data_IF_649270794438
#
_entry.id   IF_649270794438
#
_cell.length_a   1.000
_cell.length_b   1.000
_cell.length_c   1.000
_cell.angle_alpha   90.00
_cell.angle_beta   90.00
_cell.angle_gamma   90.00
#
_symmetry.space_group_name_H-M   'P 1'
#
loop_
_entity.id
_entity.type
_entity.pdbx_description
1 polymer ?
#
# COMPACT_ATOMS: atom_id res chain seq x y z
N UNK A 1 10.77 18.55 13.04
CA UNK A 1 9.12 19.12 13.33
C UNK A 1 8.33 18.01 12.95
N UNK A 2 7.20 17.64 14.11
CA UNK A 2 7.19 16.38 13.95
C UNK A 2 6.08 16.29 12.72
N UNK A 3 5.79 15.23 12.00
CA UNK A 3 5.52 15.50 10.93
C UNK A 3 3.81 14.76 11.43
N UNK A 4 2.91 15.72 11.21
CA UNK A 4 1.15 15.61 11.80
C UNK A 4 1.25 14.23 10.38
N UNK A 5 1.13 12.89 10.25
CA UNK A 5 0.67 12.03 9.53
C UNK A 5 -1.08 12.63 9.16
N UNK A 6 -1.26 13.22 8.80
CA UNK A 6 -2.63 13.58 8.73
C UNK A 6 -3.93 14.05 9.58
N UNK A 7 -3.07 13.64 11.03
CA UNK A 7 -3.72 14.20 11.79
C UNK A 7 -5.15 15.39 11.28
N UNK A 8 -6.44 15.33 11.44
CA UNK A 8 -6.89 16.61 11.31
C UNK A 8 -7.04 17.33 12.38
N UNK A 9 -7.11 18.53 12.07
CA UNK A 9 -7.34 19.48 12.88
C UNK A 9 -8.14 19.62 14.42
N UNK A 10 -9.29 18.92 13.79
CA UNK A 10 -10.16 18.63 14.89
C UNK A 10 -9.68 17.32 16.03
N UNK A 11 -8.76 16.74 15.99
CA UNK A 11 -8.60 15.56 16.54
C UNK A 11 -9.22 14.59 16.58
N UNK A 12 -8.90 13.60 17.34
CA UNK A 12 -9.37 11.92 17.13
C UNK A 12 -10.94 11.82 17.61
N UNK A 13 -11.99 11.45 17.08
CA UNK A 13 -13.55 11.25 17.89
C UNK A 13 -13.50 10.01 18.58
N UNK A 14 -14.05 9.82 19.45
CA UNK A 14 -14.16 8.67 20.44
C UNK A 14 -14.71 7.39 19.44
N UNK A 15 -15.20 6.70 18.40
CA UNK A 15 -15.83 5.40 17.69
C UNK A 15 -14.75 5.34 17.29
N UNK A 16 -13.97 5.97 16.55
CA UNK A 16 -12.67 5.75 16.17
C UNK A 16 -11.50 5.20 16.81
N UNK A 17 -11.21 6.07 17.79
CA UNK A 17 -10.30 6.19 19.52
C UNK A 17 -10.62 4.84 19.92
N UNK A 18 -11.72 4.13 20.00
CA UNK A 18 -12.40 3.21 20.12
C UNK A 18 -11.69 1.80 19.44
N UNK A 19 -11.57 1.96 18.00
CA UNK A 19 -11.57 0.77 16.82
C UNK A 19 -10.39 0.94 16.78
N UNK A 20 -9.23 1.84 17.55
CA UNK A 20 -7.67 2.16 17.25
C UNK A 20 -7.84 0.92 18.54
N UNK A 21 -7.67 1.20 19.54
CA UNK A 21 -7.26 0.59 20.50
C UNK A 21 -8.27 -1.24 20.90
N UNK A 22 -9.32 -1.58 19.96
CA UNK A 22 -9.42 -2.78 19.56
C UNK A 22 -8.55 -3.27 18.97
N UNK A 23 -8.21 -3.10 17.98
CA UNK A 23 -7.10 -3.59 16.81
C UNK A 23 -6.16 -3.55 17.40
N UNK A 24 -5.47 -2.56 17.74
CA UNK A 24 -4.11 -2.83 18.49
C UNK A 24 -3.64 -3.68 19.63
N UNK A 25 -4.97 -3.66 20.49
CA UNK A 25 -4.74 -4.11 21.71
C UNK A 25 -4.57 -5.89 21.35
N UNK A 26 -5.81 -6.07 20.74
CA UNK A 26 -6.52 -7.95 20.19
C UNK A 26 -5.15 -8.18 18.97
N UNK A 27 -4.58 -7.46 18.52
CA UNK A 27 -3.74 -8.69 17.46
C UNK A 27 -2.15 -7.57 17.55
N UNK A 28 -1.97 -6.56 17.97
CA UNK A 28 -0.35 -5.82 17.81
C UNK A 28 -0.76 -5.71 16.27
N UNK A 29 -1.43 -5.32 15.57
CA UNK A 29 -1.33 -5.14 14.17
C UNK A 29 -2.24 -3.01 13.89
N UNK A 30 -1.44 -2.45 13.14
CA UNK A 30 -1.53 -1.19 12.66
C UNK A 30 -3.57 -1.13 12.27
N UNK A 31 -4.30 -0.42 12.54
CA UNK A 31 -5.56 -0.47 11.73
C UNK A 31 -5.28 0.27 10.25
N UNK A 32 -6.32 -0.11 9.42
CA UNK A 32 -6.25 0.65 8.41
C UNK A 32 -6.48 2.17 8.18
N UNK A 33 -7.02 2.77 9.20
CA UNK A 33 -6.76 4.26 9.60
C UNK A 33 -6.68 4.23 11.02
N UNK A 34 -6.16 5.33 11.17
CA UNK A 34 -5.42 5.89 12.81
C UNK A 34 -4.85 5.54 13.04
N UNK A 35 -3.81 4.87 12.35
CA UNK A 35 -2.54 4.55 12.86
C UNK A 35 -1.45 5.34 13.02
N UNK A 36 -1.77 6.79 12.00
CA UNK A 36 -1.10 7.97 12.44
C UNK A 36 -1.20 8.54 13.78
N UNK A 37 -1.83 8.52 14.55
CA UNK A 37 -2.13 9.10 15.73
C UNK A 37 -1.18 8.52 16.75
N UNK A 38 -0.48 7.35 16.48
CA UNK A 38 0.34 6.43 16.97
C UNK A 38 1.94 6.12 16.61
N UNK A 39 2.14 6.79 15.54
CA UNK A 39 3.29 6.84 14.44
C UNK A 39 4.48 7.71 14.97
N UNK A 40 5.29 6.65 15.16
CA UNK A 40 6.84 7.59 16.06
C UNK A 40 8.09 6.94 15.09
N UNK A 41 9.18 7.54 15.06
CA UNK A 41 10.20 7.07 14.45
C UNK A 41 10.47 6.48 13.18
N UNK A 42 9.65 6.98 12.42
CA UNK A 42 9.62 7.03 10.65
C UNK A 42 9.90 8.04 9.85
N UNK A 43 10.09 9.38 10.45
CA UNK A 43 10.02 11.10 10.54
C UNK A 43 10.76 10.87 9.09
N UNK A 44 12.43 10.42 9.48
CA UNK A 44 13.59 10.76 8.44
C UNK A 44 13.10 9.69 7.05
N UNK A 45 12.45 8.66 7.35
CA UNK A 45 12.78 8.11 5.96
C UNK A 45 11.29 8.36 4.72
N UNK A 46 9.92 8.87 6.42
CA UNK A 46 9.00 9.17 5.08
C UNK A 46 9.08 10.91 4.63
N UNK A 47 9.79 11.65 5.54
CA UNK A 47 10.05 13.14 4.78
C UNK A 47 10.31 12.96 3.56
N UNK A 48 12.00 12.00 3.26
CA UNK A 48 12.56 11.59 1.84
C UNK A 48 11.27 11.29 1.07
N UNK A 49 11.02 10.09 1.36
CA UNK A 49 9.49 9.57 0.94
C UNK A 49 8.72 10.08 -0.03
N UNK A 50 8.03 11.48 0.72
CA UNK A 50 7.36 12.19 0.91
C UNK A 50 7.50 13.58 -0.12
N UNK A 51 8.80 14.19 -0.07
CA UNK A 51 9.35 15.49 -0.85
C UNK A 51 10.17 15.10 -2.09
N UNK A 52 11.27 13.99 -1.99
CA UNK A 52 11.79 13.28 -3.58
C UNK A 52 11.09 12.66 -4.15
N UNK A 53 10.00 11.62 -3.66
CA UNK A 53 9.67 10.66 -4.14
C UNK A 53 8.29 10.98 -4.78
N UNK A 54 7.41 11.13 -3.98
CA UNK A 54 5.93 11.48 -4.62
C UNK A 54 5.04 12.59 -4.51
N UNK A 55 5.76 13.45 -4.04
CA UNK A 55 5.56 15.16 -4.50
C UNK A 55 6.60 15.36 -5.44
N UNK A 56 7.18 14.79 -6.48
CA UNK A 56 8.68 15.18 -7.24
C UNK A 56 8.64 14.14 -8.02
N UNK A 57 9.37 12.78 -8.13
CA UNK A 57 10.38 12.03 -9.19
C UNK A 57 9.36 11.57 -9.31
N UNK A 58 8.70 10.52 -9.37
CA UNK A 58 7.55 9.57 -9.34
C UNK A 58 6.40 10.22 -10.20
N UNK A 59 5.90 11.69 -9.42
CA UNK A 59 5.14 12.55 -9.96
C UNK A 59 5.07 13.44 -11.55
N UNK A 60 6.32 13.12 -11.62
CA UNK A 60 7.14 13.71 -12.84
C UNK A 60 7.46 12.87 -13.72
N UNK A 61 6.97 11.53 -13.92
CA UNK A 61 7.40 10.29 -14.81
C UNK A 61 8.33 9.40 -14.11
N UNK A 62 9.22 9.60 -12.69
CA UNK A 62 9.82 8.54 -12.52
C UNK A 62 9.44 7.39 -12.46
N UNK A 63 10.16 6.55 -11.98
CA UNK A 63 10.02 5.10 -11.17
C UNK A 63 11.03 4.43 -10.22
N UNK A 64 10.59 4.04 -9.46
CA UNK A 64 11.48 3.28 -8.15
C UNK A 64 10.84 2.10 -7.44
N UNK A 65 12.45 1.64 -7.14
CA UNK A 65 11.83 0.46 -5.95
C UNK A 65 12.56 0.19 -4.83
N UNK A 66 12.07 0.13 -3.92
CA UNK A 66 12.37 0.11 -2.38
C UNK A 66 11.91 -0.98 -1.37
N UNK A 67 13.51 -1.55 -1.26
CA UNK A 67 12.94 -2.86 -0.24
C UNK A 67 13.21 -2.65 1.59
N UNK A 68 12.27 -2.96 2.21
CA UNK A 68 11.58 -2.63 3.38
C UNK A 68 11.90 -3.79 4.13
N UNK A 69 13.12 -3.89 4.94
CA UNK A 69 13.49 -4.82 5.36
C UNK A 69 13.49 -4.74 7.10
N UNK A 70 13.09 -6.24 7.72
CA UNK A 70 12.59 -5.90 9.18
C UNK A 70 11.99 -6.75 9.90
N UNK A 71 11.83 -7.66 10.97
CA UNK A 71 11.47 -8.57 11.52
C UNK A 71 10.11 -9.17 11.71
N UNK A 72 9.36 -10.04 12.01
CA UNK A 72 8.15 -10.02 12.14
C UNK A 72 7.98 -9.02 13.45
N UNK A 73 7.14 -8.23 13.31
CA UNK A 73 6.17 -7.32 14.73
C UNK A 73 7.36 -6.23 13.92
N UNK A 74 8.43 -5.75 13.54
CA UNK A 74 8.87 -4.80 13.71
C UNK A 74 8.45 -3.80 12.78
N UNK A 75 7.45 -3.66 12.31
CA UNK A 75 6.62 -2.15 12.12
C UNK A 75 6.26 -2.07 10.12
N UNK A 76 6.84 -3.09 9.59
CA UNK A 76 6.84 -3.10 7.96
C UNK A 76 5.42 -3.04 7.23
N UNK A 77 4.12 -3.11 8.03
CA UNK A 77 2.84 -2.93 7.38
C UNK A 77 2.58 -1.94 8.01
N UNK A 78 2.73 -0.92 9.11
CA UNK A 78 2.64 0.03 9.60
C UNK A 78 3.33 1.09 8.69
N UNK A 79 4.60 0.80 8.05
CA UNK A 79 5.62 1.87 7.29
C UNK A 79 4.83 1.42 6.19
N UNK A 80 4.48 0.89 5.41
CA UNK A 80 3.83 0.71 4.58
C UNK A 80 2.72 1.44 3.93
N UNK A 81 1.72 0.97 5.37
CA UNK A 81 0.37 2.18 5.63
C UNK A 81 0.74 3.63 5.26
N UNK A 82 1.87 3.91 6.20
CA UNK A 82 2.38 5.58 6.05
C UNK A 82 2.68 5.91 4.81
N UNK A 83 3.37 5.22 4.04
CA UNK A 83 3.52 5.30 2.44
C UNK A 83 2.49 5.52 1.78
N UNK A 84 1.03 4.32 2.02
CA UNK A 84 0.23 4.75 1.47
C UNK A 84 -0.47 5.94 1.37
N UNK A 85 -0.85 6.64 2.54
CA UNK A 85 -1.57 8.15 3.19
C UNK A 85 -0.17 8.86 2.17
N UNK A 86 1.22 9.06 2.55
CA UNK A 86 1.59 10.01 1.92
C UNK A 86 1.28 10.09 0.50
N UNK A 87 1.05 8.97 0.05
CA UNK A 87 1.03 8.80 -1.95
C UNK A 87 -0.60 9.43 -2.12
N UNK A 88 -1.52 9.21 -0.85
CA UNK A 88 -2.81 9.81 -1.12
C UNK A 88 -3.04 11.06 -1.03
N UNK A 89 -1.93 12.43 -0.09
CA UNK A 89 -1.96 13.46 -0.52
C UNK A 89 -1.04 14.23 -2.07
N UNK A 90 -0.87 13.19 -2.67
CA UNK A 90 -0.31 13.46 -3.88
C UNK A 90 -1.25 13.36 -5.15
N UNK A 91 -2.49 12.55 -4.74
CA UNK A 91 -3.45 12.01 -5.68
C UNK A 91 -3.01 10.89 -6.76
N UNK A 92 -1.98 9.78 -5.85
CA UNK A 92 -1.87 8.39 -6.08
C UNK A 92 -2.56 7.35 -6.26
N UNK A 93 -2.63 6.55 -7.03
CA UNK A 93 -3.70 5.29 -6.08
C UNK A 93 -3.04 4.55 -6.05
N UNK A 94 -2.91 3.76 -4.52
CA UNK A 94 -2.16 2.81 -3.95
C UNK A 94 -2.82 1.12 -3.48
N UNK A 95 -2.20 0.33 -4.15
CA UNK A 95 -2.64 -1.18 -3.96
C UNK A 95 -1.80 -1.58 -2.89
N UNK A 96 -2.51 -2.80 -1.76
CA UNK A 96 -1.76 -3.01 -1.29
C UNK A 96 -1.45 -4.78 -1.65
N UNK A 97 -0.83 -5.09 -1.39
CA UNK A 97 -0.53 -6.83 -1.63
C UNK A 97 0.04 -7.55 -0.54
N UNK A 98 -0.63 -8.35 0.28
CA UNK A 98 0.06 -9.59 1.15
C UNK A 98 0.26 -10.67 0.26
N UNK A 99 1.79 -10.48 -0.15
CA UNK A 99 2.53 -12.01 -0.58
C UNK A 99 2.42 -13.19 0.22
N UNK A 100 2.00 -13.93 -0.17
CA UNK A 100 1.51 -15.60 0.72
C UNK A 100 2.20 -16.74 -0.85
N UNK A 101 2.88 -17.50 -0.17
CA UNK A 101 3.27 -18.76 -1.14
C UNK A 101 2.00 -19.72 -1.67
N UNK A 102 0.82 -19.58 -1.37
CA UNK A 102 -0.76 -20.10 -1.51
C UNK A 102 -0.99 -19.62 -2.21
N UNK A 103 -1.05 -18.38 -2.00
CA UNK A 103 -2.03 -17.45 -2.84
C UNK A 103 -1.98 -16.39 -4.02
N UNK A 104 -0.69 -15.36 -3.22
CA UNK A 104 0.25 -14.54 -4.47
C UNK A 104 1.27 -14.96 -4.33
N UNK A 105 2.10 -15.73 -4.47
CA UNK A 105 3.55 -16.05 -4.36
C UNK A 105 4.23 -14.76 -5.95
N UNK A 106 5.45 -14.08 -5.13
CA UNK A 106 5.79 -13.15 -6.24
C UNK A 106 6.50 -13.99 -7.80
N UNK A 107 6.88 -15.35 -7.45
CA UNK A 107 7.49 -16.53 -8.65
C UNK A 107 5.93 -16.41 -9.81
N UNK A 108 4.84 -16.18 -9.58
CA UNK A 108 3.98 -16.05 -10.48
C UNK A 108 3.09 -14.73 -10.39
N UNK A 109 3.56 -13.93 -12.07
CA UNK A 109 3.52 -12.37 -11.67
C UNK A 109 1.95 -12.58 -12.14
N UNK A 110 1.44 -13.30 -12.87
CA UNK A 110 -0.26 -13.01 -13.00
C UNK A 110 -0.65 -12.91 -12.19
N UNK A 111 -0.29 -13.89 -10.62
CA UNK A 111 -1.18 -13.56 -9.77
C UNK A 111 -0.92 -12.46 -8.83
N UNK A 112 0.38 -11.79 -8.90
CA UNK A 112 0.71 -10.28 -8.15
C UNK A 112 -0.06 -9.49 -9.47
N UNK A 113 -0.61 -9.35 -10.45
CA UNK A 113 -1.11 -9.00 -11.13
C UNK A 113 -2.48 -9.08 -10.64
N UNK A 114 -3.29 -10.18 -10.60
CA UNK A 114 -4.49 -10.36 -10.03
C UNK A 114 -4.78 -9.67 -8.61
N UNK A 115 -3.91 -9.67 -7.78
CA UNK A 115 -3.97 -9.44 -6.45
C UNK A 115 -4.24 -7.93 -6.44
N UNK A 116 -2.95 -7.11 -7.26
CA UNK A 116 -2.91 -6.06 -7.45
C UNK A 116 -4.35 -5.17 -8.06
N UNK A 117 -5.11 -5.34 -9.08
CA UNK A 117 -6.13 -4.48 -9.83
C UNK A 117 -7.24 -5.03 -8.47
N UNK A 118 -7.27 -6.43 -7.86
CA UNK A 118 -8.43 -6.12 -6.38
C UNK A 118 -8.10 -5.16 -6.22
N UNK A 119 -7.18 -4.85 -5.54
CA UNK A 119 -6.74 -4.14 -4.14
C UNK A 119 -6.42 -2.32 -4.55
N UNK A 120 -6.48 -1.80 -5.93
CA UNK A 120 -6.40 -0.66 -6.24
C UNK A 120 -7.62 0.15 -5.20
N UNK A 121 -7.15 0.83 -4.51
CA UNK A 121 -7.53 2.28 -3.96
C UNK A 121 -7.36 3.41 -4.32
N UNK A 122 -8.22 4.17 -4.74
CA UNK A 122 -8.06 5.85 -5.45
C UNK A 122 -8.04 6.52 -3.93
N UNK A 123 -7.54 7.93 -3.96
CA UNK A 123 -8.01 8.77 -2.92
C UNK A 123 -9.51 8.76 -2.47
N UNK A 124 -9.22 8.47 -1.07
CA UNK A 124 -11.25 8.51 -0.67
C UNK A 124 -11.11 9.08 0.50
N UNK A 125 -12.15 9.57 1.37
CA UNK A 125 -12.64 10.47 2.27
C UNK A 125 -12.66 9.46 3.69
N UNK A 126 -11.83 9.92 4.83
CA UNK A 126 -12.12 9.21 5.56
C UNK A 126 -13.68 8.48 6.06
N UNK A 127 -14.21 9.36 5.96
CA UNK A 127 -15.72 8.31 6.58
C UNK A 127 -16.24 7.63 4.81
N UNK A 128 -15.56 7.67 3.80
CA UNK A 128 -15.81 6.89 2.68
C UNK A 128 -14.77 5.51 3.15
N UNK A 129 -13.83 5.36 3.87
CA UNK A 129 -12.51 4.25 4.42
C UNK A 129 -13.55 3.47 4.98
N UNK A 130 -14.10 4.49 6.31
CA UNK A 130 -14.90 3.30 7.69
C UNK A 130 -16.05 2.82 7.32
N UNK A 131 -16.85 3.51 6.31
CA UNK A 131 -18.07 2.71 5.81
C UNK A 131 -17.81 1.33 4.60
N UNK A 132 -17.34 1.25 4.35
CA UNK A 132 -16.54 -0.08 3.60
C UNK A 132 -16.45 0.35 2.24
N UNK A 133 -15.25 -0.12 1.88
CA UNK A 133 -14.10 0.37 0.70
C UNK A 133 -15.00 0.08 -0.71
N UNK A 134 -15.01 0.99 -1.75
CA UNK A 134 -15.22 0.54 -2.65
C UNK A 134 -13.92 -0.03 -3.17
N UNK A 135 -13.03 -0.92 -3.89
CA UNK A 135 -12.13 -1.21 -4.06
C UNK A 135 -11.79 -2.25 -5.93
N UNK A 136 -10.71 -2.19 -5.88
CA UNK A 136 -10.02 -2.46 -7.39
C UNK A 136 -10.52 -1.98 -8.57
N UNK A 137 -10.18 -2.39 -9.93
CA UNK A 137 -9.95 -1.82 -11.01
C UNK A 137 -11.84 -1.60 -11.32
N UNK A 138 -12.77 -1.81 -10.84
CA UNK A 138 -14.16 -1.97 -11.24
C UNK A 138 -14.41 -0.59 -10.64
N UNK A 139 -14.16 -0.40 -8.95
CA UNK A 139 -14.37 0.69 -8.63
C UNK A 139 -13.56 1.82 -9.12
N UNK A 140 -12.45 1.87 -9.86
CA UNK A 140 -12.35 2.49 -10.34
C UNK A 140 -12.32 3.71 -11.34
N UNK A 141 -12.79 2.15 -12.33
CA UNK A 141 -13.36 2.35 -13.45
C UNK A 141 -15.06 3.22 -13.40
N UNK A 142 -15.39 2.85 -12.19
CA UNK A 142 -17.24 3.46 -12.08
C UNK A 142 -16.70 4.91 -11.46
N UNK A 143 -15.63 5.22 -10.74
CA UNK A 143 -15.57 6.27 -9.97
C UNK A 143 -15.06 7.42 -11.54
N UNK A 144 -14.76 6.59 -12.35
CA UNK A 144 -14.10 7.25 -13.47
C UNK A 144 -15.39 7.91 -14.50
N UNK A 145 -15.93 6.96 -14.31
CA UNK A 145 -17.22 7.49 -15.13
C UNK A 145 -17.86 8.42 -14.60
N UNK A 146 -18.24 7.74 -13.33
CA UNK A 146 -19.16 8.87 -12.78
C UNK A 146 -18.74 10.23 -12.78
N UNK A 147 -17.44 10.48 -12.34
CA UNK A 147 -16.37 11.94 -12.42
C UNK A 147 -16.71 12.77 -13.86
N UNK A 148 -16.37 12.11 -15.22
CA UNK A 148 -17.09 12.56 -15.80
C UNK A 148 -18.13 12.87 -16.47
N UNK A 149 -19.35 11.95 -16.24
CA UNK A 149 -20.71 12.50 -16.22
C UNK A 149 -21.06 13.32 -16.24
N UNK A 150 -20.55 13.49 -14.62
CA UNK A 150 -21.15 14.55 -13.44
C UNK A 150 -20.58 16.22 -14.50
N UNK A 151 -19.58 15.72 -14.96
CA UNK A 151 -18.94 17.71 -15.86
C UNK A 151 -19.74 17.41 -17.21
N UNK A 152 -20.58 16.27 -17.51
CA UNK A 152 -21.20 17.31 -18.36
C UNK A 152 -22.84 16.67 -18.30
N UNK A 153 -23.00 16.02 -17.54
CA UNK A 153 -24.44 15.87 -17.03
C UNK A 153 -25.10 17.18 -16.97
N UNK A 154 -26.48 17.63 -17.96
CA UNK A 154 -27.18 18.76 -17.43
C UNK A 154 -26.98 19.70 -18.38
N UNK A 155 -25.56 19.83 -19.06
CA UNK A 155 -24.79 20.71 -20.08
C UNK A 155 -24.75 20.78 -21.70
N UNK A 156 -25.51 19.32 -21.75
CA UNK A 156 -24.87 18.90 -22.98
C UNK A 156 -26.43 18.12 -23.26
N UNK A 157 -27.06 18.68 -24.40
CA UNK A 157 -27.90 17.15 -24.82
C UNK A 157 -27.40 15.93 -24.80
N UNK A 158 -28.95 14.97 -24.86
CA UNK A 158 -28.14 13.21 -24.36
C UNK A 158 -27.06 12.88 -25.57
N UNK A 159 -27.63 13.16 -26.90
CA UNK A 159 -27.02 12.75 -28.10
C UNK A 159 -25.40 13.27 -27.97
N UNK A 160 -25.41 14.69 -28.04
CA UNK A 160 -24.31 15.34 -27.67
C UNK A 160 -23.32 14.80 -26.65
N UNK A 161 -23.97 14.87 -25.65
CA UNK A 161 -22.98 14.24 -24.46
C UNK A 161 -22.38 12.54 -24.77
N UNK A 162 -23.51 11.94 -24.81
CA UNK A 162 -22.92 10.12 -25.71
C UNK A 162 -21.71 10.41 -26.43
N UNK A 163 -21.03 11.36 -27.27
CA UNK A 163 -20.73 11.44 -28.53
C UNK A 163 -19.39 12.12 -27.58
N UNK A 164 -19.34 12.81 -27.02
CA UNK A 164 -18.48 13.60 -25.94
C UNK A 164 -17.81 12.65 -25.33
N UNK A 165 -18.72 11.56 -24.23
CA UNK A 165 -17.92 10.58 -23.71
C UNK A 165 -17.33 9.96 -24.64
N UNK A 166 -17.93 9.16 -25.55
CA UNK A 166 -17.26 8.16 -26.46
C UNK A 166 -15.85 8.98 -27.11
N UNK A 167 -15.69 10.21 -27.86
CA UNK A 167 -14.34 10.94 -27.87
C UNK A 167 -13.19 10.86 -27.10
N UNK A 168 -13.76 10.85 -25.48
CA UNK A 168 -13.25 11.23 -24.14
C UNK A 168 -12.43 9.86 -24.07
N UNK A 169 -13.07 8.67 -23.98
CA UNK A 169 -12.93 6.96 -23.45
C UNK A 169 -12.17 6.80 -25.07
N UNK A 170 -12.19 7.08 -26.52
CA UNK A 170 -11.26 6.91 -27.63
C UNK A 170 -10.36 7.77 -27.86
N UNK A 171 -9.70 8.81 -27.01
CA UNK A 171 -8.66 9.75 -26.92
C UNK A 171 -7.79 9.36 -26.35
N UNK A 172 -7.76 7.87 -25.13
CA UNK A 172 -7.25 7.55 -23.72
C UNK A 172 -5.67 6.88 -25.01
N UNK A 173 -4.73 6.85 -24.44
CA UNK A 173 -3.50 6.04 -24.17
C UNK A 173 -2.81 6.90 -25.65
N UNK A 174 -1.66 6.25 -26.24
CA UNK A 174 -0.83 4.59 -26.30
C UNK A 174 -0.81 4.14 -25.40
N UNK A 175 -1.35 3.03 -24.86
CA UNK A 175 -0.85 1.86 -23.95
C UNK A 175 0.01 0.67 -24.45
N UNK A 176 1.09 -0.10 -23.50
CA UNK A 176 1.58 -0.81 -24.22
C UNK A 176 0.63 -1.69 -24.91
N UNK A 177 -0.45 -2.55 -23.81
CA UNK A 177 -1.30 -3.20 -24.29
C UNK A 177 -2.64 -2.45 -24.70
N UNK A 178 -2.87 -3.14 -25.88
CA UNK A 178 -4.11 -2.67 -26.74
C UNK A 178 -4.86 -3.41 -26.41
N UNK A 179 -5.10 -5.09 -25.79
CA UNK A 179 -6.29 -5.31 -25.38
C UNK A 179 -6.67 -4.57 -24.05
N UNK A 180 -5.67 -3.88 -23.24
CA UNK A 180 -5.90 -3.39 -21.73
C UNK A 180 -6.87 -1.66 -21.98
N UNK A 181 -6.33 -1.44 -23.20
CA UNK A 181 -6.91 -0.31 -23.32
C UNK A 181 -8.12 -0.11 -24.29
N UNK A 182 -8.33 -1.41 -25.06
CA UNK A 182 -9.20 -1.97 -25.24
C UNK A 182 -10.70 -2.19 -24.08
N UNK A 183 -10.00 -2.74 -23.37
CA UNK A 183 -10.89 -3.38 -21.84
C UNK A 183 -11.11 -1.98 -21.23
N UNK A 184 -10.38 -1.00 -21.03
CA UNK A 184 -10.40 0.31 -19.94
C UNK A 184 -11.46 1.08 -20.91
N UNK A 185 -11.25 1.02 -22.03
CA UNK A 185 -12.16 1.78 -23.53
C UNK A 185 -13.56 1.25 -23.08
N UNK A 186 -13.91 -0.15 -23.31
CA UNK A 186 -15.02 -0.50 -23.54
C UNK A 186 -16.18 -0.67 -22.53
N UNK A 187 -15.40 -0.43 -20.93
CA UNK A 187 -15.74 -0.96 -19.99
C UNK A 187 -16.50 0.26 -19.04
N UNK A 188 -15.72 1.22 -19.57
CA UNK A 188 -16.77 2.99 -19.85
C UNK A 188 -17.82 2.86 -20.68
N UNK A 189 -17.55 2.97 -21.72
CA UNK A 189 -18.38 2.81 -23.25
C UNK A 189 -19.60 1.79 -22.35
N UNK A 190 -19.53 0.33 -21.93
CA UNK A 190 -20.21 -0.19 -21.36
C UNK A 190 -21.61 0.22 -20.13
N UNK A 191 -20.68 1.32 -19.38
CA UNK A 191 -21.90 1.65 -18.49
C UNK A 191 -22.39 3.16 -19.12
N UNK A 192 -21.83 3.46 -19.93
CA UNK A 192 -22.80 4.77 -20.42
C UNK A 192 -23.95 4.56 -20.91
N UNK A 193 -23.57 3.15 -21.85
CA UNK A 193 -24.73 2.62 -22.90
C UNK A 193 -25.33 1.32 -21.91
N UNK A 194 -24.81 1.20 -20.92
CA UNK A 194 -25.88 0.12 -19.55
C UNK A 194 -25.64 -1.44 -20.60
N UNK A 195 -24.58 -1.45 -20.86
CA UNK A 195 -24.32 -3.27 -21.26
C UNK A 195 -23.57 -3.26 -20.21
N UNK A 196 -24.65 -4.24 -19.23
CA UNK A 196 -24.05 -5.03 -17.90
C UNK A 196 -23.58 -5.77 -17.97
N UNK A 197 -23.75 -7.08 -19.04
CA UNK A 197 -23.10 -8.11 -19.71
C UNK A 197 -21.54 -7.63 -20.18
N UNK A 198 -21.30 -6.82 -21.48
CA UNK A 198 -20.29 -6.78 -21.43
C UNK A 198 -19.54 -5.95 -20.56
N UNK A 199 -19.55 -5.04 -19.47
CA UNK A 199 -19.23 -4.67 -19.02
C UNK A 199 -18.49 -5.67 -17.51
N UNK A 200 -19.35 -6.91 -17.15
CA UNK A 200 -19.09 -7.72 -15.83
C UNK A 200 -17.72 -8.84 -16.85
N UNK A 201 -18.14 -8.72 -18.30
CA UNK A 201 -17.24 -9.40 -19.06
C UNK A 201 -16.04 -9.03 -19.49
N UNK A 202 -15.55 -7.61 -19.52
CA UNK A 202 -14.51 -6.88 -19.45
C UNK A 202 -13.77 -7.25 -18.22
N UNK A 203 -14.67 -6.95 -16.90
CA UNK A 203 -14.18 -6.61 -15.55
C UNK A 203 -13.35 -8.20 -14.99
N UNK A 204 -13.98 -8.96 -15.72
CA UNK A 204 -13.65 -10.15 -15.42
C UNK A 204 -12.05 -10.62 -15.97
N UNK A 205 -11.80 -9.92 -17.19
CA UNK A 205 -10.26 -10.08 -18.14
C UNK A 205 -9.58 -9.22 -17.36
N UNK A 206 -10.39 -7.92 -16.82
CA UNK A 206 -9.12 -6.75 -16.42
C UNK A 206 -8.67 -7.53 -14.98
N UNK A 207 -9.52 -8.41 -14.14
CA UNK A 207 -9.05 -9.15 -12.90
C UNK A 207 -8.22 -10.30 -13.17
N UNK A 208 -8.14 -10.54 -14.63
CA UNK A 208 -7.05 -11.54 -14.94
C UNK A 208 -7.70 -12.89 -14.87
N UNK A 209 -9.17 -13.12 -14.84
CA UNK A 209 -9.58 -14.20 -15.01
C UNK A 209 -9.16 -15.41 -16.42
N UNK A 210 -9.80 -14.27 -17.38
CA UNK A 210 -8.87 -14.95 -19.05
C UNK A 210 -10.22 -15.36 -19.23
N UNK A 211 -11.45 -14.76 -19.47
CA UNK A 211 -12.59 -15.58 -19.88
C UNK A 211 -12.18 -16.07 -21.20
N UNK A 212 -13.20 -17.09 -21.78
CA UNK A 212 -12.66 -17.67 -22.80
C UNK A 212 -12.84 -16.46 -24.17
N UNK A 213 -11.72 -16.59 -24.93
CA UNK A 213 -11.67 -15.91 -26.01
C UNK A 213 -12.70 -15.72 -26.72
N UNK A 214 -13.46 -16.46 -27.57
CA UNK A 214 -14.65 -16.41 -28.04
C UNK A 214 -15.45 -14.82 -27.72
N UNK A 215 -15.63 -14.82 -26.47
CA UNK A 215 -16.18 -13.92 -25.68
C UNK A 215 -16.13 -12.50 -25.70
N UNK A 216 -14.76 -12.44 -25.97
CA UNK A 216 -13.67 -10.90 -26.08
C UNK A 216 -13.65 -10.33 -27.50
N UNK A 217 -13.81 -11.16 -28.74
CA UNK A 217 -13.51 -10.85 -29.93
C UNK A 217 -13.91 -9.38 -30.34
N UNK A 218 -15.40 -9.52 -29.69
CA UNK A 218 -16.23 -8.31 -30.51
C UNK A 218 -15.72 -7.38 -29.70
N UNK A 219 -14.93 -7.20 -28.47
CA UNK A 219 -15.02 -6.39 -27.29
C UNK A 219 -12.82 -5.73 -27.96
N UNK A 220 -12.32 -6.47 -29.21
CA UNK A 220 -11.49 -6.41 -29.66
C UNK A 220 -10.37 -6.26 -28.07
N UNK A 221 -10.42 -7.77 -27.71
CA UNK A 221 -9.57 -7.50 -26.31
C UNK A 221 -9.03 -9.78 -26.95
N UNK A 222 -7.58 -9.53 -26.94
CA UNK A 222 -6.77 -10.36 -27.78
C UNK A 222 -6.13 -11.21 -26.95
N UNK A 223 -5.37 -10.64 -25.79
CA UNK A 223 -4.07 -10.79 -25.11
C UNK A 223 -4.93 -11.44 -23.58
N UNK A 224 -3.99 -12.44 -22.97
CA UNK A 224 -4.42 -12.83 -21.65
C UNK A 224 -3.47 -12.39 -21.38
N UNK A 225 -3.94 -12.33 -19.89
CA UNK A 225 -3.43 -12.13 -18.43
C UNK A 225 -1.96 -13.13 -17.89
N UNK A 226 -1.45 -13.72 -18.07
CA UNK A 226 -0.10 -15.02 -17.72
C UNK A 226 1.30 -14.46 -17.27
N UNK A 227 1.74 -14.81 -17.06
CA UNK A 227 3.57 -14.93 -16.27
C UNK A 227 4.26 -14.05 -17.03
N UNK A 228 4.05 -13.99 -18.43
CA UNK A 228 4.77 -13.05 -19.71
C UNK A 228 3.92 -11.85 -19.66
N UNK A 229 2.86 -11.70 -20.02
CA UNK A 229 2.01 -10.24 -20.43
C UNK A 229 1.40 -9.43 -18.99
N UNK A 230 1.93 -9.97 -17.94
CA UNK A 230 1.46 -9.53 -16.02
C UNK A 230 2.12 -7.91 -16.05
N UNK A 231 3.52 -8.03 -16.58
CA UNK A 231 4.13 -6.43 -16.18
C UNK A 231 3.84 -5.24 -17.13
N UNK A 232 3.53 -5.91 -18.59
CA UNK A 232 3.26 -5.45 -19.45
C UNK A 232 1.66 -4.56 -19.15
N UNK A 233 0.72 -5.29 -18.75
CA UNK A 233 -0.73 -5.08 -18.13
C UNK A 233 -0.31 -4.11 -16.87
N UNK A 234 0.47 -4.39 -15.66
CA UNK A 234 0.93 -3.31 -14.62
C UNK A 234 1.14 -1.92 -15.83
N UNK A 235 2.05 -1.80 -16.29
CA UNK A 235 2.93 -0.90 -17.12
C UNK A 235 1.31 -0.42 -18.01
N UNK A 236 0.92 -1.00 -18.52
CA UNK A 236 -0.95 -0.28 -19.56
C UNK A 236 -1.84 0.42 -17.70
N UNK A 237 -2.07 -0.46 -16.94
CA UNK A 237 -2.69 -0.06 -15.59
C UNK A 237 -1.69 1.29 -15.35
N UNK A 238 -0.15 1.42 -15.13
CA UNK A 238 -0.04 2.87 -14.61
C UNK A 238 -0.54 4.11 -15.98
N UNK A 239 0.11 3.80 -16.93
CA UNK A 239 -0.81 4.68 -17.91
C UNK A 239 -2.14 4.91 -18.30
N UNK A 240 -2.95 3.99 -17.87
CA UNK A 240 -4.67 4.70 -18.06
C UNK A 240 -4.66 5.43 -16.60
N UNK A 241 -3.81 5.03 -15.24
CA UNK A 241 -4.05 5.55 -14.10
C UNK A 241 -3.88 6.76 -14.35
N UNK A 242 -2.86 7.25 -15.40
CA UNK A 242 -2.13 8.80 -15.50
C UNK A 242 -2.88 9.70 -16.18
N UNK A 243 -3.80 8.98 -17.69
CA UNK A 243 -4.58 9.86 -18.12
C UNK A 243 -6.12 9.90 -17.04
N UNK A 244 -6.49 9.47 -16.43
CA UNK A 244 -7.09 9.46 -15.23
C UNK A 244 -7.04 10.53 -14.74
N UNK A 245 -5.90 11.05 -14.40
CA UNK A 245 -5.40 12.47 -13.94
C UNK A 245 -4.27 12.35 -12.46
N UNK A 246 -4.22 11.09 -11.88
CA UNK A 246 -3.71 10.37 -10.98
C UNK A 246 -2.41 10.31 -11.02
N UNK A 247 -1.78 11.11 -10.17
CA UNK A 247 -0.03 11.05 -10.06
C UNK A 247 0.54 9.67 -10.62
N UNK A 248 -0.04 9.10 -10.14
CA UNK A 248 0.42 7.47 -10.56
C UNK A 248 0.04 6.38 -9.75
N UNK A 249 0.93 5.17 -9.66
CA UNK A 249 0.78 4.17 -8.83
C UNK A 249 1.51 3.94 -7.78
N UNK A 250 1.27 3.86 -6.64
CA UNK A 250 2.09 3.42 -5.39
C UNK A 250 1.44 1.65 -5.07
N UNK A 251 2.56 1.04 -5.36
CA UNK A 251 2.69 -0.79 -4.92
C UNK A 251 3.29 -1.03 -4.00
N UNK A 252 2.20 -1.60 -2.72
CA UNK A 252 2.65 -2.37 -1.15
C UNK A 252 2.98 -3.48 -1.54
N UNK A 253 4.00 -4.15 -1.09
CA UNK A 253 4.04 -5.60 -1.40
C UNK A 253 4.47 -6.19 0.00
N UNK A 254 3.52 -6.60 1.01
CA UNK A 254 4.34 -7.22 2.24
C UNK A 254 4.22 -8.33 1.96
N UNK A 255 5.72 -8.99 2.31
CA UNK A 255 5.57 -10.61 2.85
C UNK A 255 6.31 -10.69 4.38
N UNK A 256 4.33 -10.82 4.84
CA UNK A 256 4.40 -10.27 6.75
C UNK A 256 5.13 -11.77 7.19
N UNK A 257 4.66 -13.12 6.21
CA UNK A 257 4.75 -14.17 6.79
C UNK A 257 6.05 -14.99 6.49
N UNK A 258 7.05 -16.35 7.39
CA UNK A 258 8.04 -16.49 6.78
C UNK A 258 8.06 -17.40 5.86
N UNK A 259 8.14 -17.35 4.39
CA UNK A 259 7.77 -18.44 3.35
C UNK A 259 8.17 -19.34 3.84
N UNK A 260 7.46 -20.78 3.67
CA UNK A 260 7.52 -22.14 3.54
C UNK A 260 8.62 -22.63 2.54
N UNK A 261 9.45 -23.96 2.56
CA UNK A 261 10.46 -23.69 1.64
C UNK A 261 10.01 -23.73 0.41
N UNK A 262 10.62 -23.05 -0.27
CA UNK A 262 10.48 -22.55 -2.13
C UNK A 262 11.22 -24.00 -2.33
N UNK A 263 10.53 -24.70 -3.67
CA UNK A 263 11.38 -25.72 -4.61
C UNK A 263 13.03 -24.26 -5.65
N UNK A 264 13.97 -24.90 -5.60
CA UNK A 264 15.19 -24.47 -6.48
C UNK A 264 14.37 -23.75 -7.47
N UNK A 265 13.43 -24.15 -8.30
CA UNK A 265 12.88 -23.51 -9.33
C UNK A 265 12.33 -21.99 -8.78
N UNK A 266 11.14 -22.43 -7.91
CA UNK A 266 10.39 -20.83 -7.74
C UNK A 266 11.17 -20.01 -7.29
N UNK A 267 12.13 -20.34 -6.14
CA UNK A 267 13.23 -19.22 -5.86
C UNK A 267 13.87 -18.82 -6.80
N UNK A 268 14.42 -19.37 -8.29
CA UNK A 268 14.87 -18.84 -8.82
C UNK A 268 14.53 -17.79 -9.54
N UNK A 269 12.89 -18.34 -9.87
CA UNK A 269 11.64 -17.55 -10.64
C UNK A 269 11.38 -16.04 -9.90
N UNK A 270 11.25 -16.14 -8.88
CA UNK A 270 10.79 -15.10 -7.67
C UNK A 270 12.54 -14.00 -8.00
N UNK A 271 13.61 -14.62 -8.27
CA UNK A 271 14.77 -13.71 -7.90
C UNK A 271 14.88 -13.06 -9.40
N UNK A 272 14.84 -13.89 -10.41
CA UNK A 272 14.39 -13.55 -11.72
C UNK A 272 13.46 -12.45 -11.95
N UNK A 273 11.90 -12.53 -11.26
CA UNK A 273 10.96 -11.45 -11.40
C UNK A 273 10.91 -9.98 -10.76
N UNK A 274 12.30 -10.45 -9.41
CA UNK A 274 12.63 -9.23 -8.34
C UNK A 274 13.51 -8.07 -9.66
N UNK A 275 14.41 -9.09 -10.01
CA UNK A 275 15.31 -8.20 -10.96
C UNK A 275 15.01 -7.60 -11.90
N UNK A 276 14.01 -8.16 -12.69
CA UNK A 276 13.30 -7.58 -14.26
C UNK A 276 12.44 -6.36 -13.47
N UNK A 277 12.07 -6.30 -12.19
CA UNK A 277 11.36 -5.05 -11.61
C UNK A 277 12.13 -4.06 -11.78
N UNK A 278 13.18 -4.37 -10.73
CA UNK A 278 14.33 -3.38 -10.52
C UNK A 278 14.73 -2.57 -12.22
N UNK A 279 15.11 -3.66 -12.57
CA UNK A 279 15.50 -3.07 -13.97
C UNK A 279 14.61 -2.48 -14.70
N UNK A 280 13.28 -2.61 -15.00
CA UNK A 280 12.13 -2.19 -15.82
C UNK A 280 11.91 -0.72 -14.61
N UNK A 281 12.24 -0.43 -13.48
CA UNK A 281 12.47 0.77 -12.86
C UNK A 281 13.33 1.69 -13.46
N UNK A 282 14.50 1.09 -13.29
CA UNK A 282 15.70 1.78 -13.76
C UNK A 282 15.67 2.53 -15.07
N UNK A 283 14.87 1.91 -15.73
CA UNK A 283 14.54 1.90 -17.32
C UNK A 283 13.43 3.16 -17.46
N UNK A 284 12.86 3.45 -16.38
CA UNK A 284 11.74 4.22 -16.94
C UNK A 284 10.78 3.45 -17.41
N UNK A 285 10.48 2.01 -17.64
CA UNK A 285 9.37 1.46 -18.27
C UNK A 285 7.79 1.89 -17.20
N UNK A 286 8.27 1.20 -16.07
CA UNK A 286 7.20 1.99 -15.08
C UNK A 286 6.64 3.20 -14.59
N UNK A 287 7.47 4.08 -15.55
CA UNK A 287 6.94 5.43 -15.38
C UNK A 287 5.52 5.91 -14.38
N UNK A 288 6.01 6.56 -13.50
CA UNK A 288 4.54 7.10 -12.37
C UNK A 288 4.39 6.34 -11.20
N UNK A 289 5.20 4.72 -11.45
CA UNK A 289 4.72 3.85 -10.44
C UNK A 289 5.96 3.78 -9.24
N UNK A 290 5.67 3.55 -8.28
CA UNK A 290 6.73 3.21 -6.81
C UNK A 290 6.32 1.85 -6.16
N UNK A 291 7.37 1.13 -6.35
CA UNK A 291 7.86 -0.14 -5.60
C UNK A 291 8.02 -0.16 -4.46
N UNK A 292 7.29 -0.57 -3.44
CA UNK A 292 7.76 -1.38 -2.24
C UNK A 292 7.64 -2.17 -2.15
N UNK A 293 8.92 -3.14 -1.82
CA UNK A 293 8.37 -4.69 -0.97
C UNK A 293 9.34 -4.84 0.07
N UNK A 294 7.92 -5.87 0.92
CA UNK A 294 8.69 -5.27 2.58
C UNK A 294 8.76 -6.93 3.11
N UNK A 295 10.02 -7.55 3.60
CA UNK A 295 10.72 -8.79 3.91
C UNK A 295 11.10 -8.73 5.33
N UNK A 296 10.82 -10.22 5.77
CA UNK A 296 11.67 -10.30 7.13
C UNK A 296 12.87 -10.29 7.43
N UNK A 297 14.07 -10.20 5.78
CA UNK A 297 15.14 -10.59 6.28
C UNK A 297 15.72 -11.15 4.79
N UNK A 298 16.52 -10.75 4.62
CA UNK A 298 17.47 -10.61 3.39
C UNK A 298 18.18 -12.50 2.60
N UNK A 299 17.79 -13.27 3.66
CA UNK A 299 17.99 -14.50 3.78
C UNK A 299 17.50 -15.50 2.26
N UNK A 300 16.58 -14.45 1.96
CA UNK A 300 16.42 -15.44 -0.16
C UNK A 300 16.94 -15.07 -1.13
N UNK A 301 18.48 -14.04 -0.66
CA UNK A 301 19.03 -13.47 -1.19
C UNK A 301 20.19 -14.26 -1.37
N UNK A 302 20.26 -15.14 -0.73
CA UNK A 302 21.41 -16.37 -0.79
C UNK A 302 21.23 -17.35 -1.38
N UNK A 303 22.19 -17.65 -2.49
CA UNK A 303 22.92 -18.67 -3.48
C UNK A 303 23.95 -18.36 -4.47
N UNK A 304 24.12 -19.60 -5.25
CA UNK A 304 25.27 -19.55 -5.81
C UNK A 304 25.03 -18.92 -7.50
N UNK A 305 23.85 -18.85 -7.61
CA UNK A 305 23.64 -19.09 -9.23
C UNK A 305 23.99 -16.88 -9.41
N UNK A 306 23.93 -17.36 -11.36
CA UNK A 306 24.47 -15.98 -11.39
C UNK A 306 23.32 -14.70 -11.22
N UNK A 307 22.15 -15.66 -11.16
CA UNK A 307 21.15 -14.51 -10.90
C UNK A 307 21.13 -13.72 -9.40
N UNK A 308 21.68 -14.55 -8.66
CA UNK A 308 21.80 -14.27 -7.20
C UNK A 308 22.83 -12.93 -7.06
N UNK A 309 23.83 -13.30 -7.84
CA UNK A 309 25.01 -12.06 -7.69
C UNK A 309 24.40 -10.50 -8.28
N UNK A 310 24.12 -11.03 -10.00
CA UNK A 310 23.16 -9.43 -10.31
C UNK A 310 21.82 -9.41 -9.65
N UNK A 311 21.50 -9.49 -8.90
CA UNK A 311 20.12 -9.26 -7.99
C UNK A 311 20.96 -8.22 -6.71
N UNK A 312 21.69 -9.28 -5.86
CA UNK A 312 22.63 -7.89 -4.98
C UNK A 312 23.57 -7.21 -4.98
N UNK A 313 23.71 -6.98 -6.52
CA UNK A 313 24.81 -6.04 -7.00
C UNK A 313 23.60 -4.40 -7.25
N UNK A 314 22.38 -4.99 -7.61
CA UNK A 314 21.54 -3.87 -7.71
C UNK A 314 20.60 -3.84 -6.20
N UNK A 315 20.05 -5.00 -5.55
CA UNK A 315 20.49 -4.18 -3.93
C UNK A 315 21.29 -3.54 -3.12
N UNK A 316 22.43 -3.14 -3.59
CA UNK A 316 23.47 -2.61 -3.16
C UNK A 316 23.51 -1.87 -1.64
N UNK A 317 22.63 -1.02 -2.38
CA UNK A 317 22.52 0.61 -1.70
C UNK A 317 21.53 0.38 -0.78
N UNK A 318 22.04 1.14 0.56
CA UNK A 318 21.40 1.69 1.88
C UNK A 318 20.60 2.52 2.23
N UNK A 319 19.22 2.77 1.88
CA UNK A 319 18.45 4.43 2.03
C UNK A 319 18.79 4.80 3.09
N UNK A 320 19.47 6.11 3.43
CA UNK A 320 19.71 6.57 4.64
C UNK A 320 18.91 8.23 3.82
N UNK A 321 18.55 8.88 4.61
CA UNK A 321 17.78 10.08 4.30
C UNK A 321 18.74 11.21 3.93
N UNK A 322 19.62 11.45 4.88
CA UNK A 322 20.43 12.38 4.82
C UNK A 322 21.38 11.95 3.65
N UNK A 323 21.90 10.75 3.85
CA UNK A 323 23.37 10.14 3.15
C UNK A 323 23.07 10.06 1.37
N UNK A 324 22.53 8.83 1.29
CA UNK A 324 21.96 8.53 -0.02
C UNK A 324 20.43 7.97 0.25
N UNK A 325 19.43 8.89 -0.19
CA UNK A 325 18.09 8.98 -0.64
C UNK A 325 18.17 8.38 -1.71
N UNK A 326 18.47 7.66 -2.62
CA UNK A 326 18.66 6.79 -3.52
C UNK A 326 18.60 5.37 -3.32
N UNK A 327 19.48 5.18 -2.00
CA UNK A 327 19.09 4.03 -1.60
C UNK A 327 17.96 2.86 -2.06
N UNK A 328 18.64 1.47 -1.83
CA UNK A 328 17.34 0.69 -2.29
C UNK A 328 16.82 -0.11 -0.98
N UNK A 329 17.14 -0.15 -0.13
CA UNK A 329 17.01 -0.96 1.11
C UNK A 329 17.08 0.37 2.39
N UNK A 330 15.58 -0.27 2.95
CA UNK A 330 14.90 0.61 4.08
C UNK A 330 15.68 -0.39 5.31
N UNK A 331 15.99 0.11 6.58
CA UNK A 331 16.32 -0.79 7.10
C UNK A 331 15.50 -0.06 8.31
N UNK A 332 14.30 -0.73 8.57
CA UNK A 332 13.54 -0.44 9.98
C UNK A 332 13.64 -0.29 11.12
N UNK A 333 14.82 -1.06 11.21
CA UNK A 333 15.79 -1.20 13.03
C UNK A 333 16.74 -0.31 13.00
N UNK A 334 16.81 0.55 12.21
CA UNK A 334 17.80 1.33 12.41
C UNK A 334 17.65 2.86 12.50
N UNK A 335 16.13 3.14 12.74
CA UNK A 335 15.68 4.19 12.39
C UNK A 335 15.72 4.89 13.54
N UNK A 336 16.02 4.23 15.28
CA UNK A 336 15.62 4.85 16.28
C UNK A 336 16.96 4.72 17.37
N UNK A 337 18.07 5.75 17.49
CA UNK A 337 19.18 6.01 18.41
C UNK A 337 19.02 5.43 19.62
N UNK A 338 17.31 5.50 20.20
CA UNK A 338 17.21 4.90 21.63
C UNK A 338 15.68 3.96 21.49
N UNK A 339 15.15 2.96 21.03
CA UNK A 339 14.14 2.00 21.18
C UNK A 339 13.42 2.28 22.49
N UNK A 340 14.08 2.19 23.56
CA UNK A 340 12.96 2.55 24.41
C UNK A 340 12.16 3.43 24.27
N UNK A 341 12.72 4.96 24.16
CA UNK A 341 12.26 5.94 23.97
C UNK A 341 11.74 6.09 22.83
N UNK A 342 11.20 5.85 21.73
CA UNK A 342 10.60 4.91 20.34
C UNK A 342 9.33 4.41 21.32
N UNK A 343 9.52 3.42 22.00
CA UNK A 343 8.26 2.64 22.57
C UNK A 343 7.42 3.27 23.50
N UNK A 344 8.42 4.41 23.99
CA UNK A 344 7.57 5.40 25.01
C UNK A 344 6.88 6.41 24.82
N UNK A 345 7.32 7.07 23.02
CA UNK A 345 6.43 7.84 22.63
C UNK A 345 5.21 7.29 21.98
N UNK A 346 5.22 6.00 21.48
CA UNK A 346 3.75 5.41 20.90
C UNK A 346 3.17 5.39 21.68
N UNK A 347 3.57 4.39 23.27
CA UNK A 347 2.81 4.39 24.57
C UNK A 347 2.33 5.60 25.21
N UNK A 348 2.99 7.28 25.36
CA UNK A 348 2.02 7.89 25.24
C UNK A 348 0.94 8.44 24.25
N UNK A 349 1.32 7.95 23.13
CA UNK A 349 0.35 8.60 22.10
C UNK A 349 -0.74 7.32 21.92
N UNK A 350 -0.64 6.51 22.31
CA UNK A 350 -1.74 5.39 22.41
C UNK A 350 -2.90 5.99 23.82
N UNK A 351 -2.03 5.82 25.05
CA UNK A 351 -2.48 6.61 25.96
C UNK A 351 -3.59 7.78 25.91
N UNK A 352 -3.16 8.54 25.30
CA UNK A 352 -3.87 9.98 24.45
C UNK A 352 -5.52 9.29 23.76
N UNK A 353 -4.81 8.42 22.86
CA UNK A 353 -6.13 7.76 22.37
C UNK A 353 -6.95 7.04 23.39
N UNK A 354 -6.54 6.48 23.76
CA UNK A 354 -7.30 5.76 25.19
C UNK A 354 -8.56 6.43 26.28
N UNK A 355 -7.87 7.67 26.41
CA UNK A 355 -8.34 8.60 27.29
C UNK A 355 -9.43 9.05 26.40
N UNK A 356 -9.53 9.78 24.91
CA UNK A 356 -10.94 9.80 24.05
C UNK A 356 -11.59 8.58 24.41
N UNK A 357 -10.78 7.34 24.04
CA UNK A 357 -11.62 6.42 23.47
C UNK A 357 -12.58 6.07 24.74
N UNK A 358 -12.74 5.82 25.89
CA UNK A 358 -12.80 5.78 27.52
C UNK A 358 -13.25 6.83 28.32
N UNK A 359 -13.01 7.91 27.39
CA UNK A 359 -13.62 9.47 28.50
C UNK A 359 -13.16 9.74 30.17
N UNK A 360 -11.69 9.07 29.90
CA UNK A 360 -10.66 8.69 30.93
C UNK A 360 -9.21 10.05 31.40
N UNK A 361 -9.11 10.25 32.56
CA UNK A 361 -7.72 11.10 32.34
C UNK A 361 -7.02 10.29 33.38
N UNK A 362 -5.49 9.80 33.12
CA UNK A 362 -4.92 9.29 33.76
C UNK A 362 -3.91 10.21 34.59
N UNK A 363 -3.07 9.97 35.46
CA UNK A 363 -2.29 10.39 36.46
C UNK A 363 -0.90 10.38 35.58
N UNK A 364 -0.55 11.49 35.49
CA UNK A 364 0.79 11.52 34.35
C UNK A 364 1.80 10.31 35.58
N UNK A 365 2.30 10.83 36.31
CA UNK A 365 3.39 9.86 36.70
C UNK A 365 3.22 8.72 37.05
N UNK A 366 2.26 8.09 37.33
CA UNK A 366 1.89 6.48 37.20
C UNK A 366 1.47 5.93 35.80
N UNK A 367 1.63 7.06 34.63
CA UNK A 367 1.45 6.51 33.68
C UNK A 367 2.67 6.59 32.87
N UNK A 368 3.66 7.46 33.12
CA UNK A 368 5.13 7.41 32.10
C UNK A 368 5.57 6.59 32.95
N UNK A 369 5.65 6.08 34.19
CA UNK A 369 6.50 4.73 34.91
C UNK A 369 5.97 3.63 34.42
N UNK A 370 4.73 3.14 34.21
CA UNK A 370 3.82 2.37 33.46
C UNK A 370 4.51 2.34 31.89
N UNK A 371 4.31 2.98 31.30
CA UNK A 371 5.18 3.45 29.70
C UNK A 371 6.36 2.90 29.68
N UNK A 372 7.43 3.31 30.50
CA UNK A 372 8.80 2.81 30.68
C UNK A 372 8.91 1.79 31.37
N UNK A 373 8.72 1.36 31.81
CA UNK A 373 8.92 -0.16 32.41
C UNK A 373 7.73 -0.93 31.05
N UNK A 374 7.02 -1.29 30.88
CA UNK A 374 6.55 -1.83 29.29
C UNK A 374 7.49 -1.74 28.39
N UNK A 375 7.85 -0.39 28.16
CA UNK A 375 8.83 -0.12 27.05
C UNK A 375 10.15 -1.19 27.27
N UNK A 376 11.15 -1.01 28.29
CA UNK A 376 11.90 -1.70 28.59
C UNK A 376 11.93 -3.06 28.63
N UNK A 377 11.09 -3.64 29.49
CA UNK A 377 10.65 -5.56 29.62
C UNK A 377 10.38 -5.61 27.85
N UNK A 378 9.69 -5.00 26.84
CA UNK A 378 9.74 -5.18 25.63
C UNK A 378 10.61 -5.46 25.09
N UNK A 379 11.65 -4.42 24.79
CA UNK A 379 12.94 -4.44 24.35
C UNK A 379 14.18 -5.61 24.88
N UNK A 380 14.00 -5.97 26.22
CA UNK A 380 14.68 -6.93 26.72
C UNK A 380 14.59 -8.39 25.74
N UNK A 381 13.17 -8.22 25.44
CA UNK A 381 12.33 -9.66 24.74
C UNK A 381 13.04 -9.16 23.28
N UNK A 382 13.85 -8.52 22.51
CA UNK A 382 13.69 -8.13 21.57
C UNK A 382 14.20 -9.23 20.33
N UNK A 383 14.93 -10.63 20.78
CA UNK A 383 15.87 -11.32 19.94
C UNK A 383 15.06 -12.10 19.75
N UNK A 384 13.36 -12.54 20.70
CA UNK A 384 12.61 -13.71 20.97
C UNK A 384 11.72 -13.34 19.85
N UNK A 385 10.85 -12.12 19.90
CA UNK A 385 9.88 -11.75 19.44
C UNK A 385 9.95 -10.29 18.70
N UNK A 386 9.02 -9.84 17.85
CA UNK A 386 8.92 -8.61 17.14
C UNK A 386 8.80 -7.04 18.88
N UNK A 387 9.67 -6.37 18.73
CA UNK A 387 8.85 -6.06 20.33
C UNK A 387 8.11 -4.57 20.43
N UNK A 388 7.57 -4.20 18.99
CA UNK A 388 6.58 -2.92 18.74
C UNK A 388 5.54 -3.53 19.11
N UNK A 389 5.02 -5.06 18.40
CA UNK A 389 4.05 -5.38 18.35
C UNK A 389 3.87 -6.12 20.26
N UNK A 390 4.79 -6.41 20.58
CA UNK A 390 4.76 -6.98 21.88
C UNK A 390 4.27 -5.56 23.01
N UNK A 391 5.09 -4.62 22.60
CA UNK A 391 4.92 -3.76 23.79
C UNK A 391 3.69 -2.70 23.19
N UNK A 392 2.90 -2.84 22.13
CA UNK A 392 1.46 -2.12 21.80
C UNK A 392 0.43 -3.02 22.34
N UNK A 393 0.30 -4.36 22.52
CA UNK A 393 -0.53 -5.41 23.02
C UNK A 393 -0.33 -5.02 24.42
N UNK A 394 0.98 -5.28 24.83
CA UNK A 394 0.92 -4.76 26.93
C UNK A 394 0.19 -3.37 27.04
N UNK A 395 0.61 -2.02 26.41
CA UNK A 395 0.42 -1.18 26.81
C UNK A 395 -1.14 -1.17 27.02
N UNK A 396 -1.86 -1.46 25.61
CA UNK A 396 -3.27 -1.60 26.05
C UNK A 396 -3.81 -2.04 27.19
N UNK A 397 -3.18 -3.34 27.47
CA UNK A 397 -3.55 -4.29 28.82
C UNK A 397 -3.18 -3.54 29.89
N UNK A 398 -2.21 -2.58 30.16
CA UNK A 398 -1.84 -1.75 31.45
C UNK A 398 -2.77 -0.68 31.18
N UNK A 399 -3.45 0.24 30.30
CA UNK A 399 -4.22 1.16 30.87
C UNK A 399 -5.65 0.73 31.02
N UNK A 400 -5.90 -0.69 30.42
CA UNK A 400 -7.25 -1.27 30.77
C UNK A 400 -7.06 -1.58 32.57
N UNK A 401 -5.77 -2.10 33.15
CA UNK A 401 -5.68 -2.05 34.51
C UNK A 401 -6.01 -0.89 35.06
N UNK A 402 -4.83 0.21 34.85
CA UNK A 402 -5.19 1.39 35.31
C UNK A 402 -6.50 2.04 35.35
N UNK A 403 -7.06 1.80 34.30
CA UNK A 403 -8.72 2.49 34.46
C UNK A 403 -9.45 1.65 35.21
N UNK A 404 -8.97 0.70 35.83
CA UNK A 404 -9.91 0.18 37.11
C UNK A 404 -9.87 0.44 38.42
N UNK A 405 -8.37 0.47 38.43
CA UNK A 405 -7.69 0.82 39.67
C UNK A 405 -8.15 2.63 40.02
N UNK A 406 -7.94 3.45 39.28
CA UNK A 406 -8.37 4.86 39.13
C UNK A 406 -10.06 5.10 39.44
N UNK A 407 -10.99 4.29 39.04
CA UNK A 407 -12.39 4.03 39.08
C UNK A 407 -12.85 3.41 40.61
N UNK A 408 -11.49 3.18 41.57
CA UNK A 408 -11.95 2.05 42.63
C UNK A 408 -11.13 3.20 44.11
N UNK A 409 -11.16 4.72 43.76
CA UNK A 409 -10.72 5.16 44.75
C UNK A 409 -11.44 6.43 44.17
#
# INVERSE_FOLDING_TARGET
MELEYGAHEDGIDPISARKIIEIVGGQGNPPEYGFQYFTAGLDSYLETIDEDYLGSFIKDGGSAFKMVIGVYGGGKTHFLYCVRELAWNYDYIASYIVLSPEQTPFYKLEQVYKTLVSNLIYPQTPEELLSGYDRGIEAVIKAWYNRKYQEIAGKLPDDLARQELNNYASALGPYESTSFKNAVKEAFLSLNERRDDDFTLIIQWLNGENPPRNLLKDLRIFERVDKSTAFKMIRSLVQWVRDLGYAGVVILMDEAEQTPSMTTKQKAALLSNMRELIDECGHANFRNAMWFYAVPDENFLEGRTQVYEALRQRLSSVFDAEINPTGIKIYLEETSEDPVKLLSDIGRKLSAIYEVAYSVKFETGALDETIADIAKAAYERKLEIGYKREFVKNIVVALHRLRKTGNEG
#
